data_IF_973844155932
#
_entry.id   IF_973844155932
#
_cell.length_a   1.000
_cell.length_b   1.000
_cell.length_c   1.000
_cell.angle_alpha   90.00
_cell.angle_beta   90.00
_cell.angle_gamma   90.00
#
_symmetry.space_group_name_H-M   'P 1'
#
loop_
_entity.id
_entity.type
_entity.pdbx_description
1 polymer ?
#
# COMPACT_ATOMS: atom_id res chain seq x y z
N UNK A 1 10.63 -28.98 10.54
CA UNK A 1 10.14 -28.59 11.21
C UNK A 1 8.68 -27.96 11.10
N UNK A 2 8.78 -27.78 9.63
CA UNK A 2 7.38 -27.58 9.22
C UNK A 2 6.12 -28.92 9.87
N UNK A 3 6.26 -30.28 10.10
CA UNK A 3 5.69 -31.18 10.44
C UNK A 3 5.37 -31.37 11.99
N UNK A 4 6.20 -30.44 12.72
CA UNK A 4 5.94 -29.82 14.16
C UNK A 4 5.19 -29.16 14.17
N UNK A 5 4.97 -27.52 13.38
CA UNK A 5 3.70 -26.71 13.37
C UNK A 5 2.80 -27.69 12.95
N UNK A 6 2.60 -28.32 11.51
CA UNK A 6 1.16 -29.23 11.22
C UNK A 6 0.91 -29.83 12.65
N UNK A 7 1.70 -30.49 13.29
CA UNK A 7 1.06 -31.53 14.40
C UNK A 7 0.02 -30.51 15.53
N UNK A 8 0.94 -28.82 15.60
CA UNK A 8 0.02 -28.50 17.07
C UNK A 8 -1.35 -27.67 16.25
N UNK A 9 -1.55 -27.42 14.58
CA UNK A 9 -2.15 -26.28 14.18
C UNK A 9 -3.06 -26.93 13.09
N UNK A 10 -3.58 -28.44 13.29
CA UNK A 10 -4.10 -29.47 12.34
C UNK A 10 -4.79 -28.03 11.47
N UNK A 11 -5.56 -27.68 12.38
CA UNK A 11 -7.22 -27.04 11.95
C UNK A 11 -6.92 -25.62 11.09
N UNK A 12 -5.98 -25.65 11.26
CA UNK A 12 -5.38 -23.88 10.05
C UNK A 12 -4.79 -24.83 8.72
N UNK A 13 -4.46 -25.86 9.12
CA UNK A 13 -4.08 -26.86 7.98
C UNK A 13 -5.11 -26.86 7.32
N UNK A 14 -6.16 -27.44 7.74
CA UNK A 14 -7.14 -27.77 7.43
C UNK A 14 -8.06 -27.06 6.39
N UNK A 15 -8.31 -25.71 6.81
CA UNK A 15 -8.94 -24.70 6.51
C UNK A 15 -8.36 -24.32 5.56
N UNK A 16 -6.71 -24.08 5.74
CA UNK A 16 -5.95 -23.55 4.26
C UNK A 16 -6.06 -24.56 3.22
N UNK A 17 -6.14 -25.93 3.39
CA UNK A 17 -6.91 -26.53 2.28
C UNK A 17 -7.75 -26.47 1.72
N UNK A 18 -8.79 -26.29 2.25
CA UNK A 18 -9.97 -25.75 2.13
C UNK A 18 -10.40 -24.89 1.34
N UNK A 19 -9.41 -23.59 1.36
CA UNK A 19 -9.98 -22.20 0.82
C UNK A 19 -9.74 -22.26 -0.95
N UNK A 20 -10.34 -22.04 -1.66
CA UNK A 20 -10.53 -22.01 -2.95
C UNK A 20 -9.53 -21.13 -3.65
N UNK A 21 -8.51 -21.91 -4.53
CA UNK A 21 -7.26 -20.68 -5.02
C UNK A 21 -8.20 -19.79 -6.12
N UNK A 22 -7.75 -18.59 -5.54
CA UNK A 22 -7.90 -16.96 -6.24
C UNK A 22 -7.71 -17.43 -7.67
N UNK A 23 -8.44 -16.95 -8.17
CA UNK A 23 -8.76 -16.73 -9.54
C UNK A 23 -8.55 -15.16 -10.14
N UNK A 24 -7.65 -15.43 -11.03
CA UNK A 24 -7.47 -13.79 -11.57
C UNK A 24 -7.08 -14.06 -13.38
N UNK A 25 -8.04 -13.12 -13.78
CA UNK A 25 -8.11 -12.90 -15.46
C UNK A 25 -6.66 -12.33 -15.95
N UNK A 26 -5.88 -12.91 -17.26
CA UNK A 26 -4.74 -12.03 -17.48
C UNK A 26 -5.10 -10.69 -17.66
N UNK A 27 -4.31 -9.73 -17.93
CA UNK A 27 -4.04 -8.39 -18.58
C UNK A 27 -2.96 -8.29 -19.32
N UNK A 28 -2.80 -6.88 -19.74
CA UNK A 28 -1.53 -6.42 -19.65
C UNK A 28 -1.11 -6.02 -18.75
N UNK A 29 0.75 -6.04 -19.03
CA UNK A 29 1.75 -5.91 -18.40
C UNK A 29 1.38 -4.65 -17.46
N UNK A 30 0.99 -3.27 -17.88
CA UNK A 30 0.39 -1.56 -17.11
C UNK A 30 -0.11 -1.98 -15.80
N UNK A 31 -1.34 -2.95 -16.23
CA UNK A 31 -2.74 -3.14 -15.78
C UNK A 31 -2.68 -4.41 -14.63
N UNK A 32 -1.92 -4.94 -15.34
CA UNK A 32 -0.85 -6.38 -14.42
C UNK A 32 -0.03 -5.82 -13.14
N UNK A 33 0.64 -4.86 -13.33
CA UNK A 33 1.54 -4.10 -12.51
C UNK A 33 0.82 -3.35 -11.64
N UNK A 34 -0.81 -2.32 -11.67
CA UNK A 34 -1.39 -2.33 -11.02
C UNK A 34 -2.53 -2.78 -10.24
N UNK A 35 -3.07 -3.76 -10.72
CA UNK A 35 -4.13 -4.99 -9.98
C UNK A 35 -2.76 -5.68 -8.96
N UNK A 36 -1.43 -5.73 -9.01
CA UNK A 36 -0.80 -6.66 -8.39
C UNK A 36 -0.33 -5.07 -7.64
N UNK A 37 -0.08 -4.37 -7.14
CA UNK A 37 -0.22 -3.08 -6.31
C UNK A 37 -1.18 -3.09 -5.21
N UNK A 38 -2.56 -2.87 -5.96
CA UNK A 38 -3.61 -3.05 -5.28
C UNK A 38 -4.14 -4.19 -4.78
N UNK A 39 -3.59 -5.69 -5.08
CA UNK A 39 -3.80 -6.63 -4.22
C UNK A 39 -2.82 -6.60 -3.13
N UNK A 40 -1.66 -6.25 -3.10
CA UNK A 40 -0.65 -5.82 -2.26
C UNK A 40 -1.49 -4.71 -1.11
N UNK A 41 -1.54 -3.51 -1.76
CA UNK A 41 -2.13 -2.60 -0.85
C UNK A 41 -3.84 -2.86 -0.06
N UNK A 42 -4.62 -4.25 -0.58
CA UNK A 42 -5.94 -4.78 0.25
C UNK A 42 -5.56 -5.51 1.16
N UNK A 43 -4.52 -6.32 0.42
CA UNK A 43 -3.59 -7.55 1.66
C UNK A 43 -2.53 -7.06 3.24
N UNK A 44 -1.79 -5.77 2.95
CA UNK A 44 -1.51 -5.16 3.53
C UNK A 44 -2.24 -4.30 4.65
N UNK A 45 -3.32 -3.85 3.90
CA UNK A 45 -4.51 -2.67 4.85
C UNK A 45 -5.47 -4.08 5.48
N UNK A 46 -5.81 -5.20 5.31
CA UNK A 46 -6.06 -6.09 5.73
C UNK A 46 -5.19 -6.71 7.07
N UNK A 47 -3.79 -7.12 6.83
CA UNK A 47 -3.05 -7.51 8.09
C UNK A 47 -3.09 -6.43 9.29
N UNK A 48 -2.81 -5.25 8.29
CA UNK A 48 -2.64 -3.88 9.24
C UNK A 48 -4.38 -3.90 10.49
N UNK A 49 -5.25 -4.14 9.64
CA UNK A 49 -6.62 -3.65 10.18
C UNK A 49 -6.53 -4.87 11.57
N UNK A 50 -6.28 -5.81 11.07
CA UNK A 50 -6.84 -7.31 11.79
C UNK A 50 -5.87 -7.31 12.98
N UNK A 51 -4.54 -7.48 12.25
CA UNK A 51 -3.28 -7.78 14.26
C UNK A 51 -3.34 -6.44 14.55
N UNK A 52 -3.55 -4.91 14.17
CA UNK A 52 -3.91 -4.04 15.10
C UNK A 52 -4.72 -3.82 15.97
N UNK A 53 -5.87 -4.66 15.16
CA UNK A 53 -6.82 -4.77 16.61
C UNK A 53 -6.77 -6.00 17.55
N UNK A 54 -6.21 -7.05 16.96
CA UNK A 54 -5.81 -8.46 18.06
C UNK A 54 -4.79 -7.55 18.73
N UNK A 55 -3.98 -7.24 18.16
CA UNK A 55 -2.07 -6.79 19.15
C UNK A 55 -2.97 -5.86 20.13
N UNK A 56 -3.71 -4.50 20.20
CA UNK A 56 -4.46 -3.96 20.84
C UNK A 56 -5.47 -4.41 21.94
N UNK A 57 -6.09 -5.50 21.14
CA UNK A 57 -7.09 -6.30 22.01
C UNK A 57 -6.05 -7.22 23.29
N UNK A 58 -5.47 -7.45 22.71
CA UNK A 58 -4.41 -8.47 23.80
C UNK A 58 -3.16 -8.20 24.57
N UNK A 59 -3.33 -6.69 24.11
CA UNK A 59 -1.87 -5.69 24.83
C UNK A 59 -0.61 -6.44 24.27
N UNK A 60 -0.57 -6.79 22.99
CA UNK A 60 0.67 -7.03 22.62
C UNK A 60 1.49 -5.96 21.57
N UNK A 61 2.64 -6.11 21.92
CA UNK A 61 3.53 -5.16 21.44
C UNK A 61 2.77 -4.86 19.44
N UNK A 62 2.92 -3.62 19.16
CA UNK A 62 2.80 -3.61 17.57
C UNK A 62 3.60 -3.69 16.53
N UNK A 63 4.81 -3.58 17.03
CA UNK A 63 6.15 -3.00 16.32
C UNK A 63 6.22 -3.99 14.65
N UNK A 64 6.36 -5.40 15.16
CA UNK A 64 5.98 -6.40 14.05
C UNK A 64 4.63 -6.42 13.22
N UNK A 65 3.99 -6.08 13.01
CA UNK A 65 2.44 -5.54 12.38
C UNK A 65 2.81 -5.27 11.20
N UNK A 66 3.70 -3.88 11.62
CA UNK A 66 3.71 -3.20 9.77
C UNK A 66 5.07 -4.37 9.18
N UNK A 67 6.21 -4.99 9.75
CA UNK A 67 6.92 -5.83 9.05
C UNK A 67 5.80 -7.18 8.50
N UNK A 68 5.05 -7.45 9.17
CA UNK A 68 3.81 -8.59 8.63
C UNK A 68 2.90 -8.18 7.20
N UNK A 69 2.64 -6.93 7.40
CA UNK A 69 2.09 -6.32 6.42
C UNK A 69 2.62 -5.78 5.18
N UNK A 70 3.73 -6.06 5.36
CA UNK A 70 4.84 -5.48 4.00
C UNK A 70 5.31 -6.64 3.60
N UNK A 71 5.54 -7.68 4.31
CA UNK A 71 5.88 -9.29 3.87
C UNK A 71 4.27 -9.57 2.70
N UNK A 72 3.20 -9.82 3.71
CA UNK A 72 2.05 -9.97 3.13
C UNK A 72 1.80 -8.92 1.44
N UNK A 73 1.71 -7.91 1.26
CA UNK A 73 1.73 -7.46 0.53
C UNK A 73 2.76 -7.29 -0.87
N UNK A 74 4.16 -7.76 -0.48
CA UNK A 74 5.07 -8.21 -1.49
C UNK A 74 4.91 -9.37 -2.41
N UNK A 75 4.61 -10.22 -1.07
CA UNK A 75 4.23 -11.72 -1.56
C UNK A 75 2.94 -11.61 -2.57
N UNK A 76 2.31 -11.40 -2.10
CA UNK A 76 0.67 -11.04 -2.86
C UNK A 76 1.01 -10.04 -4.21
N UNK A 77 1.73 -9.36 -4.15
CA UNK A 77 1.90 -8.43 -5.58
C UNK A 77 2.67 -9.07 -6.58
N UNK A 78 3.84 -9.71 -6.41
CA UNK A 78 4.51 -10.22 -6.80
C UNK A 78 3.92 -11.75 -7.69
N UNK A 79 3.03 -12.59 -6.50
CA UNK A 79 2.33 -13.34 -7.02
C UNK A 79 1.72 -13.21 -8.13
N UNK A 80 0.32 -11.87 -7.81
CA UNK A 80 -0.29 -11.66 -8.65
C UNK A 80 0.10 -11.07 -10.01
N UNK A 81 1.25 -10.46 -9.88
CA UNK A 81 2.06 -9.54 -11.08
C UNK A 81 2.38 -11.28 -11.76
N UNK A 82 2.89 -12.06 -11.51
CA UNK A 82 3.14 -13.21 -12.28
C UNK A 82 2.04 -13.61 -13.17
N UNK A 83 1.41 -14.04 -12.02
CA UNK A 83 -0.16 -14.72 -13.02
C UNK A 83 -0.80 -14.40 -13.50
N UNK A 84 -0.79 -12.80 -13.64
CA UNK A 84 -1.78 -11.86 -14.14
C UNK A 84 -1.08 -11.58 -15.57
N UNK A 85 0.51 -10.96 -15.50
CA UNK A 85 1.39 -10.69 -16.29
C UNK A 85 2.43 -11.29 -16.84
N UNK A 86 2.80 -12.05 -16.05
CA UNK A 86 3.75 -12.58 -16.35
C UNK A 86 5.31 -12.21 -15.96
N UNK A 87 6.16 -12.71 -16.47
CA UNK A 87 7.94 -12.21 -15.73
C UNK A 87 7.81 -10.94 -16.20
N UNK A 88 7.05 -10.30 -17.35
CA UNK A 88 7.92 -8.90 -17.68
C UNK A 88 6.86 -7.72 -16.48
N UNK A 89 5.39 -8.63 -16.32
CA UNK A 89 4.94 -7.21 -15.33
C UNK A 89 6.03 -7.70 -13.94
N UNK A 90 6.18 -9.13 -13.16
CA UNK A 90 7.20 -8.85 -12.13
C UNK A 90 8.33 -8.25 -12.24
N UNK A 91 9.05 -8.06 -13.56
CA UNK A 91 10.20 -7.20 -13.37
C UNK A 91 9.59 -5.88 -13.58
N UNK A 92 8.90 -5.01 -14.63
CA UNK A 92 8.01 -4.20 -14.25
C UNK A 92 7.93 -3.49 -12.64
N UNK A 93 7.24 -4.17 -11.84
CA UNK A 93 6.73 -4.18 -10.71
C UNK A 93 8.05 -4.01 -9.47
N UNK A 94 8.75 -5.04 -9.63
CA UNK A 94 10.09 -5.33 -8.91
C UNK A 94 11.22 -3.49 -9.17
N UNK A 95 10.99 -3.64 -10.72
CA UNK A 95 11.93 -2.34 -11.28
C UNK A 95 11.17 -0.73 -10.32
N UNK A 96 9.87 -1.11 -10.30
CA UNK A 96 9.56 0.42 -9.27
C UNK A 96 9.99 0.29 -7.98
N UNK A 97 9.73 -0.92 -7.36
CA UNK A 97 10.06 -1.08 -5.95
C UNK A 97 11.72 -0.79 -5.88
N UNK A 98 12.50 -1.57 -6.60
CA UNK A 98 13.60 -0.93 -6.33
C UNK A 98 13.98 0.48 -6.76
N UNK A 99 13.74 0.89 -7.55
CA UNK A 99 13.39 2.78 -7.80
C UNK A 99 13.13 3.46 -6.43
N UNK A 100 12.03 3.36 -6.14
CA UNK A 100 11.38 3.72 -4.82
C UNK A 100 11.98 3.44 -3.57
N UNK A 101 12.77 2.41 -3.53
CA UNK A 101 14.06 2.14 -2.45
C UNK A 101 15.38 2.53 -2.40
N UNK A 102 15.87 2.80 -3.69
CA UNK A 102 16.78 3.81 -4.20
C UNK A 102 16.85 5.27 -3.87
N UNK A 103 15.45 5.73 -3.92
CA UNK A 103 15.10 7.23 -3.99
C UNK A 103 15.21 7.03 -1.90
N UNK A 104 14.27 6.54 -1.25
CA UNK A 104 14.54 6.53 0.12
C UNK A 104 15.93 6.67 0.59
N UNK A 105 16.46 5.70 -0.10
CA UNK A 105 18.16 5.32 0.76
C UNK A 105 18.82 6.48 0.18
N UNK A 106 18.44 7.75 -0.54
CA UNK A 106 19.22 9.20 -1.07
C UNK A 106 18.82 9.84 0.03
N UNK A 107 17.45 9.76 0.11
CA UNK A 107 16.72 10.75 0.98
C UNK A 107 17.22 10.11 2.35
N UNK A 108 17.54 9.37 3.01
CA UNK A 108 18.06 8.46 4.21
C UNK A 108 19.03 9.26 4.14
N UNK A 109 20.42 9.14 3.36
CA UNK A 109 21.41 9.34 3.21
C UNK A 109 21.60 10.84 3.43
N UNK A 110 20.65 11.41 3.30
CA UNK A 110 20.87 13.06 3.23
C UNK A 110 20.33 13.58 4.51
N UNK A 111 19.21 12.57 5.08
CA UNK A 111 18.91 13.12 6.42
C UNK A 111 20.08 12.90 7.41
N UNK A 112 20.74 11.92 7.34
CA UNK A 112 22.00 11.35 7.91
C UNK A 112 23.17 12.23 7.70
N UNK A 113 23.38 13.06 6.96
CA UNK A 113 24.38 13.51 6.44
C UNK A 113 24.07 15.25 7.46
N UNK A 114 22.41 15.24 7.09
CA UNK A 114 22.22 16.45 8.27
C UNK A 114 22.15 16.07 9.68
N UNK A 115 22.06 14.83 9.95
CA UNK A 115 22.15 15.11 11.48
C UNK A 115 23.30 14.17 12.33
N UNK A 116 24.15 15.02 13.12
CA UNK A 116 25.05 14.32 13.76
C UNK A 116 24.55 13.01 14.45
N UNK A 117 24.96 12.13 14.41
CA UNK A 117 24.70 10.53 15.28
C UNK A 117 23.67 10.05 15.39
N UNK A 118 22.93 9.31 14.79
CA UNK A 118 21.33 8.62 14.78
C UNK A 118 22.15 7.46 14.97
N UNK A 119 21.90 6.42 15.58
CA UNK A 119 21.89 5.16 15.35
C UNK A 119 21.12 3.83 14.00
N UNK A 120 20.06 4.92 13.28
CA UNK A 120 19.39 5.05 12.09
C UNK A 120 20.26 4.94 11.04
N UNK A 121 21.18 5.91 11.16
CA UNK A 121 22.00 5.91 9.88
C UNK A 121 23.26 4.81 9.84
N UNK A 122 22.92 3.65 10.26
CA UNK A 122 23.98 2.47 10.02
C UNK A 122 23.04 1.71 8.50
N UNK A 123 24.34 1.70 8.20
CA UNK A 123 24.09 0.80 6.31
C UNK A 123 23.34 -0.44 6.94
N UNK A 124 23.74 -0.98 8.15
CA UNK A 124 23.62 -2.59 8.68
C UNK A 124 21.85 -1.95 8.65
N UNK A 125 21.50 -1.05 9.76
CA UNK A 125 20.14 -0.97 10.15
C UNK A 125 19.21 -0.70 9.16
N UNK A 126 19.85 -0.01 7.66
CA UNK A 126 19.08 -0.34 6.62
C UNK A 126 18.79 -1.58 6.13
N UNK A 127 19.89 -2.65 5.76
CA UNK A 127 19.50 -3.79 5.22
C UNK A 127 19.48 -4.76 6.18
N UNK A 128 19.49 -4.77 7.51
CA UNK A 128 18.58 -5.30 8.30
C UNK A 128 16.93 -5.03 8.32
N UNK A 129 16.71 -3.51 7.96
CA UNK A 129 15.22 -3.43 7.78
C UNK A 129 14.67 -3.81 6.20
N UNK A 130 15.62 -4.38 5.36
CA UNK A 130 15.07 -4.68 4.29
C UNK A 130 14.34 -6.92 4.40
N UNK A 131 14.39 -6.77 5.51
CA UNK A 131 14.07 -8.38 5.60
C UNK A 131 12.77 -8.68 5.01
N UNK A 132 11.61 -7.55 5.79
CA UNK A 132 9.92 -8.19 5.29
C UNK A 132 10.16 -8.33 3.30
N UNK A 133 11.11 -7.61 2.60
CA UNK A 133 11.20 -7.43 1.20
C UNK A 133 11.86 -9.11 1.03
N UNK A 134 12.48 -9.44 1.17
CA UNK A 134 13.42 -10.88 0.99
C UNK A 134 12.37 -12.04 0.82
N UNK A 135 11.81 -11.94 2.61
CA UNK A 135 10.47 -12.89 3.17
C UNK A 135 9.21 -12.71 2.23
N UNK A 136 8.59 -12.03 1.76
CA UNK A 136 7.67 -11.36 0.87
C UNK A 136 8.19 -11.92 -0.55
N UNK A 137 9.07 -12.22 -1.08
CA UNK A 137 9.90 -12.57 -2.51
C UNK A 137 10.04 -14.15 -1.98
N UNK A 138 10.32 -14.60 -1.21
CA UNK A 138 10.36 -16.17 -0.66
C UNK A 138 9.10 -16.82 -0.83
N UNK A 139 8.24 -15.85 -0.21
CA UNK A 139 6.57 -16.20 -0.03
C UNK A 139 5.86 -16.53 -1.48
N UNK A 140 6.05 -15.06 -2.03
CA UNK A 140 5.60 -15.07 -3.62
C UNK A 140 5.75 -16.10 -4.27
N UNK A 141 7.08 -16.96 -4.20
CA UNK A 141 6.91 -18.49 -5.26
C UNK A 141 6.01 -19.34 -4.61
N UNK A 142 5.90 -19.44 -3.25
CA UNK A 142 4.39 -20.55 -2.51
C UNK A 142 3.24 -20.12 -3.55
N UNK A 143 3.22 -18.68 -3.21
CA UNK A 143 1.49 -18.02 -3.25
C UNK A 143 1.55 -18.32 -5.30
N UNK A 144 2.46 -18.33 -5.89
CA UNK A 144 2.20 -18.27 -7.50
C UNK A 144 1.66 -19.54 -7.53
N UNK A 145 2.26 -20.49 -6.87
CA UNK A 145 1.76 -21.57 -7.07
C UNK A 145 0.34 -22.38 -6.66
N UNK A 146 -0.18 -21.33 -5.86
CA UNK A 146 -1.53 -21.81 -5.25
C UNK A 146 -2.57 -21.17 -5.97
N UNK A 147 -2.38 -19.49 -6.88
CA UNK A 147 -3.37 -18.88 -8.16
C UNK A 147 -3.20 -20.24 -8.69
N UNK A 148 -4.52 -19.44 -9.60
CA UNK A 148 -4.76 -19.63 -11.00
C UNK A 148 -5.31 -18.76 -11.92
N UNK A 149 -5.17 -19.22 -12.98
CA UNK A 149 -5.72 -17.80 -14.04
C UNK A 149 -6.92 -18.12 -14.89
N UNK A 150 -8.04 -17.16 -14.71
CA UNK A 150 -9.41 -17.51 -15.34
C UNK A 150 -8.97 -16.57 -16.65
N UNK A 151 -10.21 -17.30 -17.84
CA UNK A 151 -10.70 -16.11 -18.67
C UNK A 151 -11.82 -15.24 -18.19
N UNK A 152 -11.64 -13.78 -18.92
CA UNK A 152 -12.57 -12.83 -18.35
C UNK A 152 -11.72 -11.84 -18.53
N UNK A 153 -12.39 -10.40 -17.79
CA UNK A 153 -11.84 -9.32 -17.81
C UNK A 153 -10.91 -9.00 -16.76
N UNK A 154 -10.27 -8.50 -16.61
CA UNK A 154 -8.99 -8.05 -15.46
C UNK A 154 -10.18 -7.10 -14.06
N UNK A 155 -9.43 -7.39 -12.99
CA UNK A 155 -10.27 -7.28 -12.15
C UNK A 155 -9.94 -5.50 -11.43
N UNK A 156 -10.72 -5.00 -12.31
CA UNK A 156 -10.62 -3.03 -12.12
C UNK A 156 -10.89 -2.55 -10.84
N UNK A 157 -10.75 -3.17 -9.42
CA UNK A 157 -10.78 -2.44 -8.43
C UNK A 157 -9.65 -2.85 -7.98
N UNK A 158 -8.71 -3.54 -8.14
CA UNK A 158 -7.18 -3.80 -8.27
C UNK A 158 -6.47 -2.89 -8.82
N UNK A 159 -7.01 -2.92 -9.94
CA UNK A 159 -6.61 -1.69 -11.52
C UNK A 159 -6.34 -0.38 -10.66
N UNK A 160 -7.41 0.33 -9.93
CA UNK A 160 -7.99 1.31 -9.10
C UNK A 160 -7.29 1.56 -7.78
N UNK A 161 -7.14 0.33 -7.10
CA UNK A 161 -6.19 1.05 -5.84
C UNK A 161 -4.45 0.36 -5.90
N UNK A 162 -4.77 -0.19 -6.88
CA UNK A 162 -2.71 -0.15 -7.18
C UNK A 162 -2.58 1.06 -8.00
N UNK A 163 -3.12 1.57 -8.91
CA UNK A 163 -3.25 3.44 -9.12
C UNK A 163 -3.07 4.50 -8.10
N UNK A 164 -3.64 4.26 -6.96
CA UNK A 164 -3.74 4.95 -5.73
C UNK A 164 -2.29 4.74 -5.14
N UNK A 165 -1.85 3.40 -4.86
CA UNK A 165 -0.83 2.73 -3.86
C UNK A 165 0.67 3.35 -4.30
N UNK A 166 0.37 2.65 -6.15
CA UNK A 166 1.89 3.55 -6.99
C UNK A 166 2.06 4.75 -7.25
N UNK A 167 0.90 5.71 -7.44
CA UNK A 167 1.11 7.09 -7.57
C UNK A 167 1.37 7.49 -6.36
N UNK A 168 1.02 7.23 -5.22
CA UNK A 168 1.26 7.62 -3.57
C UNK A 168 2.87 7.30 -3.06
N UNK A 169 3.18 6.04 -3.38
CA UNK A 169 4.67 5.27 -3.28
C UNK A 169 5.81 6.24 -4.48
N UNK A 170 6.08 6.25 -5.22
CA UNK A 170 6.60 6.86 -6.24
C UNK A 170 6.79 8.31 -5.65
N UNK A 171 5.56 9.09 -5.12
CA UNK A 171 5.73 10.39 -4.76
C UNK A 171 6.22 10.76 -3.73
N UNK A 172 5.75 10.23 -2.90
CA UNK A 172 6.89 10.00 -1.54
C UNK A 172 7.81 9.32 -1.44
N UNK A 173 8.54 8.49 -2.61
CA UNK A 173 9.93 8.08 -2.57
C UNK A 173 10.87 9.60 -3.36
N UNK A 174 10.29 10.04 -4.19
CA UNK A 174 10.72 11.01 -5.24
C UNK A 174 10.92 12.17 -4.01
N UNK A 175 9.86 12.64 -4.02
CA UNK A 175 9.95 14.17 -2.73
C UNK A 175 11.13 13.82 -1.27
N UNK A 176 11.34 12.56 -0.75
CA UNK A 176 12.25 11.92 0.05
C UNK A 176 13.27 12.20 -0.12
N UNK A 177 13.45 11.83 -1.89
CA UNK A 177 14.92 11.87 -2.19
C UNK A 177 15.66 13.25 -2.55
N UNK A 178 14.31 14.10 -3.16
CA UNK A 178 14.74 15.72 -3.22
C UNK A 178 14.86 16.47 -2.17
N UNK A 179 14.47 16.34 -1.00
CA UNK A 179 14.53 17.28 -0.04
C UNK A 179 15.39 16.87 0.66
N UNK A 180 16.27 18.12 1.08
CA UNK A 180 17.56 17.82 1.93
C UNK A 180 17.21 17.94 3.76
N UNK A 181 15.60 18.79 4.05
CA UNK A 181 15.39 18.86 5.25
C UNK A 181 14.38 19.68 4.51
N UNK A 182 13.25 19.17 5.52
CA UNK A 182 11.85 19.35 5.09
C UNK A 182 11.36 19.78 6.96
N UNK A 183 11.75 21.30 6.71
CA UNK A 183 10.89 21.61 8.16
C UNK A 183 9.30 20.94 8.17
N UNK A 184 9.15 20.88 9.13
CA UNK A 184 7.82 20.29 9.36
C UNK A 184 6.59 20.75 8.64
N UNK A 185 6.51 21.80 8.32
CA UNK A 185 5.17 21.85 7.25
C UNK A 185 5.74 21.49 5.42
N UNK A 186 6.77 21.37 5.51
CA UNK A 186 6.68 21.27 3.86
C UNK A 186 6.66 19.48 3.70
N UNK A 187 6.90 18.74 4.93
CA UNK A 187 6.97 17.34 4.74
C UNK A 187 5.81 17.32 4.69
N UNK A 188 4.48 17.65 5.33
CA UNK A 188 3.29 17.86 5.33
C UNK A 188 2.52 17.97 4.17
N UNK A 189 3.25 19.40 3.57
CA UNK A 189 2.31 19.52 2.42
C UNK A 189 2.68 18.51 1.01
N UNK A 190 4.03 17.94 1.19
CA UNK A 190 4.58 16.72 0.18
C UNK A 190 3.53 16.01 0.43
N UNK A 191 3.04 15.26 2.00
CA UNK A 191 2.18 14.17 2.04
C UNK A 191 0.74 14.17 1.13
N UNK A 192 0.66 15.94 1.43
CA UNK A 192 -1.14 16.00 0.74
C UNK A 192 -0.61 15.94 -0.63
N UNK A 193 0.26 16.37 -1.40
CA UNK A 193 0.50 16.06 -2.75
C UNK A 193 0.74 14.95 -3.19
N UNK A 194 1.30 13.72 -2.16
CA UNK A 194 1.25 12.72 -2.95
C UNK A 194 -0.53 11.67 -2.68
N UNK A 195 -0.92 12.25 -1.61
CA UNK A 195 -1.87 11.75 -0.95
C UNK A 195 -3.47 12.29 -2.43
N UNK A 196 -3.31 13.73 -2.53
CA UNK A 196 -4.29 14.39 -3.99
C UNK A 196 -3.65 13.50 -5.29
N UNK A 197 -2.29 13.64 -5.43
CA UNK A 197 -1.86 12.62 -7.09
C UNK A 197 -2.43 11.48 -6.76
N UNK A 198 -2.11 10.00 -5.43
CA UNK A 198 -3.14 8.69 -5.26
C UNK A 198 -4.27 9.44 -6.03
N UNK A 199 -5.29 9.57 -5.25
CA UNK A 199 -6.68 9.74 -5.18
C UNK A 199 -7.15 10.47 -6.60
N UNK A 200 -6.50 11.11 -7.43
CA UNK A 200 -6.65 11.37 -8.97
C UNK A 200 -6.18 10.90 -9.66
N UNK A 201 -5.49 9.94 -9.56
CA UNK A 201 -4.69 8.15 -10.32
C UNK A 201 -5.84 7.40 -10.15
N UNK A 202 -6.58 6.98 -8.96
CA UNK A 202 -7.51 6.27 -8.59
C UNK A 202 -8.74 6.74 -9.34
N UNK A 203 -8.96 7.68 -8.77
CA UNK A 203 -10.13 8.53 -9.69
C UNK A 203 -10.09 8.36 -11.45
N UNK A 204 -9.37 8.25 -11.80
CA UNK A 204 -9.17 8.39 -13.54
C UNK A 204 -8.87 6.83 -13.54
N UNK A 205 -8.53 6.27 -13.09
CA UNK A 205 -8.74 4.83 -13.41
C UNK A 205 -10.18 3.94 -13.11
N UNK A 206 -10.63 4.40 -11.81
CA UNK A 206 -12.21 3.98 -11.71
C UNK A 206 -13.13 4.70 -12.78
N UNK A 207 -12.82 6.09 -13.00
CA UNK A 207 -14.05 6.67 -13.96
C UNK A 207 -13.86 5.82 -15.68
N UNK A 208 -12.70 5.45 -15.85
CA UNK A 208 -12.21 5.04 -17.48
C UNK A 208 -12.25 3.35 -17.32
N UNK A 209 -12.28 2.77 -16.64
CA UNK A 209 -12.00 1.32 -16.13
C UNK A 209 -13.52 0.67 -15.88
N UNK A 210 -14.08 1.17 -14.62
CA UNK A 210 -15.42 0.69 -13.69
C UNK A 210 -16.75 1.45 -14.26
N UNK A 211 -18.10 0.62 -14.71
CA UNK A 211 -18.91 0.93 -14.85
C UNK A 211 -19.93 1.88 -14.01
N UNK A 212 -20.29 2.86 -14.47
CA UNK A 212 -20.92 4.10 -13.96
C UNK A 212 -21.63 3.64 -12.59
N UNK A 213 -22.39 2.71 -12.31
CA UNK A 213 -23.21 2.19 -11.40
C UNK A 213 -22.53 1.96 -10.42
N UNK A 214 -21.15 1.21 -10.30
CA UNK A 214 -20.37 0.75 -9.50
C UNK A 214 -19.60 1.28 -9.07
N UNK A 215 -18.68 2.48 -9.79
CA UNK A 215 -17.47 3.56 -9.55
C UNK A 215 -17.73 3.93 -8.10
N UNK A 216 -19.11 4.37 -7.28
CA UNK A 216 -18.69 4.78 -5.89
C UNK A 216 -18.92 3.33 -5.31
N UNK A 217 -19.66 2.53 -5.10
CA UNK A 217 -19.26 1.31 -3.72
C UNK A 217 -17.91 1.20 -4.06
N UNK A 218 -17.40 1.16 -5.64
CA UNK A 218 -15.83 0.68 -5.84
C UNK A 218 -14.69 1.85 -4.44
N UNK A 219 -15.16 3.00 -5.05
CA UNK A 219 -14.38 4.25 -4.38
C UNK A 219 -13.90 4.21 -2.47
N UNK A 220 -15.84 3.25 -2.44
CA UNK A 220 -16.13 3.22 -0.53
C UNK A 220 -15.15 1.85 -0.21
N UNK A 221 -15.19 0.98 -1.09
CA UNK A 221 -14.17 -0.17 -0.55
C UNK A 221 -12.65 0.26 -0.63
N UNK A 222 -12.49 0.70 -1.28
CA UNK A 222 -10.68 1.87 -1.26
C UNK A 222 -10.50 2.41 -0.09
N UNK A 223 -11.62 3.18 0.34
CA UNK A 223 -11.86 4.73 1.55
C UNK A 223 -12.00 3.73 2.66
N UNK A 224 -12.32 2.59 2.77
CA UNK A 224 -12.57 1.89 3.83
C UNK A 224 -11.13 1.27 4.11
N UNK A 225 -10.35 0.55 3.26
CA UNK A 225 -9.25 0.38 3.59
C UNK A 225 -8.25 1.45 3.84
N UNK A 226 -8.17 2.44 2.91
CA UNK A 226 -7.37 3.91 3.61
C UNK A 226 -7.53 3.93 5.19
N UNK A 227 -8.89 4.28 5.39
CA UNK A 227 -9.25 5.04 6.28
C UNK A 227 -9.72 4.31 7.57
N UNK A 228 -9.59 2.58 6.82
CA UNK A 228 -9.82 1.58 8.46
C UNK A 228 -8.07 1.68 8.85
N UNK A 229 -7.37 1.89 8.25
CA UNK A 229 -5.63 1.95 8.46
C UNK A 229 -5.49 3.24 8.97
N UNK A 230 -5.80 4.03 8.55
CA UNK A 230 -5.28 5.65 9.64
C UNK A 230 -5.79 5.83 10.74
N UNK A 231 -7.30 5.00 10.94
CA UNK A 231 -7.63 5.02 12.41
C UNK A 231 -7.25 3.97 13.11
N UNK A 232 -6.29 2.72 12.43
CA UNK A 232 -5.98 2.13 13.67
C UNK A 232 -4.63 2.23 13.67
N UNK A 233 -3.43 3.21 12.55
CA UNK A 233 -2.19 3.07 12.79
C UNK A 233 -1.83 4.71 12.86
N UNK A 234 -2.32 5.44 12.14
CA UNK A 234 -2.29 7.08 12.21
C UNK A 234 -3.01 7.68 13.48
N UNK A 235 -4.22 7.49 13.94
CA UNK A 235 -5.16 8.27 15.25
C UNK A 235 -4.32 7.72 16.47
N UNK A 236 -4.13 6.40 16.51
CA UNK A 236 -3.26 5.94 18.08
C UNK A 236 -1.78 6.81 18.35
N UNK A 237 -1.45 6.69 17.13
CA UNK A 237 0.13 7.46 16.98
C UNK A 237 -0.02 8.65 17.69
N UNK A 238 -0.40 9.34 16.65
CA UNK A 238 -1.22 11.41 16.87
C UNK A 238 -1.44 11.69 18.15
N UNK A 239 -2.59 10.77 18.85
CA UNK A 239 -3.22 11.02 20.33
C UNK A 239 -1.46 10.86 21.19
N UNK A 240 -0.84 9.36 20.77
CA UNK A 240 0.43 8.70 21.77
C UNK A 240 1.39 10.32 21.71
N UNK A 241 1.36 11.28 20.74
CA UNK A 241 2.48 12.20 20.39
C UNK A 241 1.73 13.44 21.31
N UNK A 242 0.44 13.56 21.87
CA UNK A 242 0.15 14.74 22.20
C UNK A 242 -0.39 14.43 23.83
N UNK A 243 -0.06 13.34 24.07
CA UNK A 243 0.00 13.14 25.62
C UNK A 243 0.89 12.66 26.76
N UNK A 244 2.49 12.73 25.93
CA UNK A 244 3.35 13.15 26.64
C UNK A 244 3.97 14.80 26.50
N UNK A 245 3.78 14.84 27.82
CA UNK A 245 4.32 16.39 28.13
C UNK A 245 3.51 17.38 28.24
N UNK A 246 2.97 18.22 28.84
CA UNK A 246 2.19 19.41 28.79
C UNK A 246 2.75 20.84 28.24
N UNK A 247 3.61 19.88 27.04
CA UNK A 247 3.77 20.90 26.00
C UNK A 247 3.38 20.56 24.44
N UNK A 248 2.03 20.48 23.97
CA UNK A 248 1.70 20.77 23.09
C UNK A 248 2.58 20.70 21.64
N UNK A 249 3.44 19.68 21.70
CA UNK A 249 4.30 19.81 20.20
C UNK A 249 3.47 19.07 18.95
N UNK A 250 2.72 19.52 18.78
CA UNK A 250 1.96 19.43 17.81
C UNK A 250 2.29 20.09 16.57
N UNK A 251 3.46 19.95 16.13
CA UNK A 251 4.16 20.22 14.94
C UNK A 251 3.30 20.22 13.66
N UNK A 252 2.97 21.18 12.63
CA UNK A 252 2.00 21.29 11.80
C UNK A 252 2.33 20.37 10.99
N UNK A 253 3.09 19.65 11.05
CA UNK A 253 3.41 18.20 10.03
C UNK A 253 2.36 17.60 10.36
N UNK A 254 1.97 17.07 12.06
CA UNK A 254 1.21 15.82 12.41
C UNK A 254 0.10 16.24 11.97
N UNK A 255 -0.66 17.26 11.78
CA UNK A 255 -1.83 17.87 11.55
C UNK A 255 -1.98 17.48 10.34
N UNK A 256 -1.08 17.95 9.23
CA UNK A 256 -1.41 18.02 7.59
C UNK A 256 -1.28 16.68 7.48
N UNK A 257 -0.40 15.40 8.03
CA UNK A 257 -0.08 14.37 7.28
C UNK A 257 -1.58 13.23 8.32
N UNK A 258 -1.85 13.86 9.38
CA UNK A 258 -3.14 13.65 9.96
C UNK A 258 -4.73 13.15 8.96
N UNK A 259 -4.43 14.47 7.60
CA UNK A 259 -5.54 14.92 6.93
C UNK A 259 -5.67 13.74 5.59
N UNK A 260 -4.39 13.65 5.15
CA UNK A 260 -4.06 12.58 4.33
C UNK A 260 -5.49 11.95 3.47
N UNK A 261 -5.29 11.21 4.07
CA UNK A 261 -6.03 10.13 3.54
C UNK A 261 -7.92 10.61 3.22
N UNK A 262 -7.95 11.62 4.10
CA UNK A 262 -9.40 12.45 3.73
C UNK A 262 -8.98 13.12 2.30
N UNK A 263 -7.76 13.58 2.08
CA UNK A 263 -7.88 14.79 0.41
C UNK A 263 -7.49 13.32 -0.72
N UNK A 264 -6.63 12.08 -0.40
CA UNK A 264 -6.82 10.77 -1.40
C UNK A 264 -8.38 10.66 -1.42
N UNK A 265 -9.20 10.39 -0.55
CA UNK A 265 -10.50 10.30 -1.21
C UNK A 265 -11.37 11.43 -1.59
N UNK A 266 -11.01 12.22 -1.13
CA UNK A 266 -11.50 13.35 -1.44
C UNK A 266 -11.57 13.47 -2.84
N UNK A 267 -10.09 13.50 -3.54
CA UNK A 267 -9.79 13.87 -4.87
C UNK A 267 -10.18 13.02 -5.61
N UNK A 268 -10.06 11.81 -5.60
CA UNK A 268 -10.69 10.69 -5.87
C UNK A 268 -12.36 10.65 -6.56
N UNK A 269 -13.34 11.15 -5.10
CA UNK A 269 -14.01 11.54 -5.32
C UNK A 269 -14.70 12.73 -6.29
N UNK A 270 -13.44 13.72 -5.97
CA UNK A 270 -13.95 15.18 -7.26
C UNK A 270 -13.79 14.61 -8.60
N UNK A 271 -12.45 13.23 -8.99
CA UNK A 271 -12.61 12.93 -10.41
C UNK A 271 -14.28 12.73 -10.66
N UNK A 272 -14.45 11.36 -10.22
CA UNK A 272 -15.91 10.90 -10.43
C UNK A 272 -17.24 12.28 -10.26
N UNK A 273 -17.21 13.52 -9.17
CA UNK A 273 -18.25 14.09 -9.44
C UNK A 273 -18.16 14.79 -10.83
N UNK A 274 -17.05 15.55 -10.78
CA UNK A 274 -16.73 16.28 -11.93
C UNK A 274 -17.40 15.81 -13.51
N UNK A 275 -16.70 14.33 -13.94
CA UNK A 275 -17.18 13.76 -14.83
C UNK A 275 -18.84 13.31 -14.62
N UNK A 276 -19.30 13.13 -13.76
CA UNK A 276 -20.99 12.80 -13.56
C UNK A 276 -21.72 14.32 -13.63
N UNK A 277 -20.62 15.20 -13.22
CA UNK A 277 -21.63 16.64 -13.51
C UNK A 277 -21.13 17.57 -14.86
N UNK A 278 -20.29 17.16 -15.75
CA UNK A 278 -19.95 17.38 -17.10
C UNK A 278 -20.26 16.05 -18.38
N UNK A 279 -21.38 15.36 -17.70
CA UNK A 279 -21.83 13.95 -18.83
C UNK A 279 -20.47 13.73 -19.18
N UNK A 280 -19.10 13.19 -19.01
CA UNK A 280 -18.31 13.02 -19.49
C UNK A 280 -18.60 11.09 -19.52
N UNK A 281 -19.31 10.74 -20.34
CA UNK A 281 -19.19 9.00 -20.53
C UNK A 281 -17.79 8.79 -21.44
N UNK A 282 -17.47 7.87 -21.05
CA UNK A 282 -16.18 7.42 -21.51
C UNK A 282 -16.37 6.95 -23.23
N UNK A 283 -15.98 7.76 -24.32
CA UNK A 283 -16.36 7.45 -25.18
C UNK A 283 -15.70 6.05 -25.65
N UNK A 284 -16.50 5.52 -26.20
CA UNK A 284 -16.12 4.00 -26.43
C UNK A 284 -16.05 4.16 -27.97
N UNK A 285 -14.63 4.47 -28.22
CA UNK A 285 -13.76 3.29 -29.62
C UNK A 285 -13.77 2.72 -29.36
N UNK A 286 -14.65 1.99 -30.56
CA UNK A 286 -14.60 0.74 -30.77
C UNK A 286 -13.19 -0.17 -31.56
#
# INVERSE_FOLDING_TARGET
MLDAVRRELPQVFALARRMPNPRFARSSVPWAVLAAAGAGFFVSSTILVLFMLLARGIGLPTEWVGGVATVGAIATALSVAYTIGGTNAVVVYAGILVVERVLVLVGLARFCVAVIESSVCSPVTFVLGLWPETLGVALATRLVLWMRTTEGEGNRLLEAAGALALAQGVVVAILGAVLISTSSFTSGVLLLLSAGSGGLACGLVLLRRVPEGRRWPWLGVIALAVMGVWLLVSVPTFVGQVGIGETIAIGGLNLLGFAAPFIEVASAALVLYVAVARKITASNTA
#
